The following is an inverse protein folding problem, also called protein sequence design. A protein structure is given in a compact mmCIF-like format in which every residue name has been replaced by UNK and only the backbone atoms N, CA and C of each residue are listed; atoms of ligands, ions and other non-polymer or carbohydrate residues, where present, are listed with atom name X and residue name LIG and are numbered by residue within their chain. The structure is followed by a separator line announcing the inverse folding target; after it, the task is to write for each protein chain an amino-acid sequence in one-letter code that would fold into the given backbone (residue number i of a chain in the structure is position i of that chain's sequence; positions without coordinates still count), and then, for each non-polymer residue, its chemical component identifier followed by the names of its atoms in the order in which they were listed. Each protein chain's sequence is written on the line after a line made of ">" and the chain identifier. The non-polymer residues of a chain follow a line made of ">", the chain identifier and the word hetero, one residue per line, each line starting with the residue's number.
data_IF_898855783062
#
_entry.id   IF_898855783062
#
_cell.length_a   1.000
_cell.length_b   1.000
_cell.length_c   1.000
_cell.angle_alpha   90.00
_cell.angle_beta   90.00
_cell.angle_gamma   90.00
#
_symmetry.space_group_name_H-M   'P 1'
#
loop_
_entity.id
_entity.type
_entity.pdbx_description
1 polymer ?
#
# COMPACT_ATOMS: atom_id res chain seq x y z
N UNK A 1 -22.24 55.13 72.49
CA UNK A 1 -21.25 55.82 71.42
C UNK A 1 -20.96 54.92 70.86
N UNK A 2 -20.88 54.54 69.37
CA UNK A 2 -19.80 54.15 68.33
C UNK A 2 -19.37 54.33 67.83
N UNK A 3 -17.88 53.72 68.06
CA UNK A 3 -16.62 54.21 67.47
C UNK A 3 -16.39 52.95 66.33
N UNK A 4 -15.97 53.75 64.95
CA UNK A 4 -16.45 52.62 63.80
C UNK A 4 -14.93 53.31 63.48
N UNK A 5 -14.26 52.41 63.00
CA UNK A 5 -12.81 52.12 62.32
C UNK A 5 -12.09 51.70 61.14
N UNK A 6 -11.58 51.66 60.36
CA UNK A 6 -11.25 50.41 59.21
C UNK A 6 -9.81 50.50 59.12
N UNK A 7 -9.40 49.46 58.22
CA UNK A 7 -7.75 49.08 57.82
C UNK A 7 -7.91 48.86 56.44
N UNK A 8 -7.99 49.70 55.27
CA UNK A 8 -7.46 51.15 54.94
C UNK A 8 -8.81 52.20 55.62
N UNK A 9 -8.10 53.26 56.12
CA UNK A 9 -9.12 54.08 56.89
C UNK A 9 -9.80 55.14 55.15
N UNK A 10 -10.73 55.39 55.73
CA UNK A 10 -11.75 56.76 54.85
C UNK A 10 -12.72 55.67 54.12
N UNK A 11 -13.31 54.59 54.69
CA UNK A 11 -14.50 54.06 53.87
C UNK A 11 -15.82 54.32 54.33
N UNK A 12 -16.79 54.89 53.24
CA UNK A 12 -18.14 55.28 53.96
C UNK A 12 -18.41 54.41 55.21
N UNK A 13 -19.03 54.86 56.00
CA UNK A 13 -19.78 54.23 57.34
C UNK A 13 -21.53 54.35 57.16
N UNK A 14 -22.47 53.69 56.29
CA UNK A 14 -23.28 53.37 56.92
C UNK A 14 -24.10 52.71 57.98
N UNK A 15 -24.91 53.27 58.66
CA UNK A 15 -25.69 53.07 59.86
C UNK A 15 -27.18 53.08 59.17
N UNK A 16 -27.87 51.91 59.70
CA UNK A 16 -28.75 51.29 59.14
C UNK A 16 -29.72 52.21 57.86
N UNK A 17 -28.73 51.65 57.28
CA UNK A 17 -28.51 52.34 55.39
C UNK A 17 -28.50 53.99 55.32
N UNK A 18 -28.09 54.30 56.02
CA UNK A 18 -27.70 55.92 55.77
C UNK A 18 -26.24 56.31 56.54
N UNK A 19 -25.76 56.89 55.63
CA UNK A 19 -24.68 57.54 55.49
C UNK A 19 -24.52 58.13 56.85
N UNK A 20 -23.29 57.75 57.24
CA UNK A 20 -23.17 58.50 58.81
C UNK A 20 -21.81 59.43 58.84
N UNK A 21 -20.47 59.07 57.56
CA UNK A 21 -19.49 59.28 57.49
C UNK A 21 -18.41 58.73 57.04
N UNK A 22 -16.95 58.86 57.21
CA UNK A 22 -16.17 58.18 56.85
C UNK A 22 -14.72 57.78 58.43
N UNK A 23 -14.47 56.46 57.80
CA UNK A 23 -13.56 55.67 59.07
C UNK A 23 -12.21 56.71 59.05
N UNK A 24 -11.52 57.20 60.17
CA UNK A 24 -12.59 56.71 61.78
C UNK A 24 -13.37 57.49 62.21
N UNK A 25 -14.82 57.25 62.49
CA UNK A 25 -15.81 57.96 62.80
C UNK A 25 -15.98 57.50 64.19
N UNK A 26 -16.87 58.37 65.29
CA UNK A 26 -17.49 58.09 66.41
C UNK A 26 -19.18 58.96 66.06
N UNK A 27 -20.20 58.06 66.66
CA UNK A 27 -21.29 58.19 66.47
C UNK A 27 -21.76 58.19 67.75
N UNK A 28 -23.02 59.46 67.82
CA UNK A 28 -23.98 59.03 68.82
C UNK A 28 -24.84 58.19 68.35
N UNK A 29 -25.43 57.31 68.93
CA UNK A 29 -26.63 55.89 68.25
C UNK A 29 -27.07 56.10 69.90
N UNK A 30 -28.90 55.65 69.45
CA UNK A 30 -29.78 55.35 70.64
C UNK A 30 -29.13 54.02 70.86
N UNK A 31 -29.46 53.95 72.19
CA UNK A 31 -29.81 52.17 72.56
C UNK A 31 -30.75 51.14 71.79
N UNK A 32 -29.96 50.07 71.28
CA UNK A 32 -30.99 49.21 70.40
C UNK A 32 -29.63 48.79 69.80
N UNK A 33 -30.58 48.06 68.68
CA UNK A 33 -29.42 47.00 67.53
C UNK A 33 -29.14 47.91 66.28
N UNK A 34 -28.22 48.18 65.86
CA UNK A 34 -27.93 48.59 64.73
C UNK A 34 -27.17 48.18 63.58
N UNK A 35 -27.37 48.41 62.48
CA UNK A 35 -26.42 47.67 61.15
C UNK A 35 -25.58 48.40 60.88
N UNK A 36 -24.19 48.14 60.90
CA UNK A 36 -23.28 49.18 60.65
C UNK A 36 -22.64 48.45 59.86
N UNK A 37 -22.46 49.17 58.31
CA UNK A 37 -22.63 48.86 57.03
C UNK A 37 -21.11 49.37 56.14
N UNK A 38 -19.63 49.25 56.06
CA UNK A 38 -18.97 50.03 55.63
C UNK A 38 -18.24 49.63 54.22
N UNK A 39 -18.18 50.65 53.50
CA UNK A 39 -18.34 50.54 51.86
C UNK A 39 -16.77 51.38 51.72
N UNK A 40 -15.80 50.54 50.60
CA UNK A 40 -14.56 51.46 50.21
C UNK A 40 -14.26 50.65 48.59
N UNK A 41 -14.22 51.88 47.87
CA UNK A 41 -14.28 51.25 46.82
C UNK A 41 -12.56 50.50 46.06
N UNK A 42 -13.41 49.72 45.78
CA UNK A 42 -12.00 48.58 45.41
C UNK A 42 -12.37 47.15 46.54
N UNK A 43 -12.84 47.38 48.08
CA UNK A 43 -12.97 46.60 48.67
C UNK A 43 -14.45 46.14 48.80
N UNK A 44 -14.35 44.67 49.34
CA UNK A 44 -15.61 44.15 49.91
C UNK A 44 -16.04 44.59 50.89
N UNK A 45 -17.69 45.20 50.82
CA UNK A 45 -18.05 45.72 52.16
C UNK A 45 -18.14 44.87 52.98
N UNK A 46 -18.22 45.66 54.57
CA UNK A 46 -17.96 44.99 55.59
C UNK A 46 -19.49 45.28 56.75
N UNK A 47 -20.41 44.24 56.73
CA UNK A 47 -21.56 44.63 57.74
C UNK A 47 -20.98 43.62 59.17
N UNK A 48 -21.93 44.62 60.26
CA UNK A 48 -21.82 44.07 61.52
C UNK A 48 -23.03 44.45 61.96
N UNK A 49 -23.61 43.91 63.17
CA UNK A 49 -24.68 44.23 64.06
C UNK A 49 -23.97 44.77 65.02
N UNK A 50 -24.49 46.01 65.91
CA UNK A 50 -24.19 46.31 67.22
C UNK A 50 -25.18 46.67 67.71
N UNK A 51 -25.48 45.95 69.10
CA UNK A 51 -26.37 46.42 70.36
C UNK A 51 -26.03 47.12 71.43
N UNK A 52 -25.63 48.54 71.17
CA UNK A 52 -25.30 49.46 72.47
C UNK A 52 -26.40 49.58 73.30
N UNK A 53 -25.99 49.38 74.48
CA UNK A 53 -27.03 50.04 75.91
C UNK A 53 -26.27 51.44 76.31
N UNK A 54 -27.55 51.91 77.06
CA UNK A 54 -27.18 53.15 77.37
C UNK A 54 -26.01 54.01 78.18
N UNK A 55 -25.34 54.66 77.76
CA UNK A 55 -23.71 55.01 78.22
C UNK A 55 -22.61 54.19 77.87
N UNK A 56 -23.10 53.16 77.14
CA UNK A 56 -21.93 52.09 76.74
C UNK A 56 -21.17 52.85 75.11
N UNK A 57 -20.14 52.62 75.19
CA UNK A 57 -18.93 52.56 74.18
C UNK A 57 -18.70 51.51 73.32
N UNK A 58 -19.08 51.16 72.63
CA UNK A 58 -18.91 50.23 71.52
C UNK A 58 -17.85 50.11 70.55
N UNK A 59 -17.29 49.52 70.23
CA UNK A 59 -15.56 49.78 69.32
C UNK A 59 -16.10 48.69 68.17
N UNK A 60 -16.20 48.98 66.93
CA UNK A 60 -16.22 48.75 65.27
C UNK A 60 -15.04 48.95 64.71
N UNK A 61 -14.19 47.92 64.62
CA UNK A 61 -12.95 47.74 63.70
C UNK A 61 -13.04 47.04 62.73
N UNK A 62 -12.75 47.14 61.72
CA UNK A 62 -13.10 46.36 60.36
C UNK A 62 -11.73 46.66 59.11
N UNK A 63 -11.14 45.05 59.11
CA UNK A 63 -9.99 44.79 58.22
C UNK A 63 -10.64 44.71 56.82
N UNK A 64 -10.49 45.77 56.21
CA UNK A 64 -11.09 45.62 54.63
C UNK A 64 -10.60 45.05 53.87
N UNK A 65 -11.04 43.99 53.01
CA UNK A 65 -10.69 42.95 52.37
C UNK A 65 -10.52 43.58 50.68
N UNK A 66 -9.77 43.46 49.82
CA UNK A 66 -9.34 44.05 48.31
C UNK A 66 -10.59 43.35 47.53
N UNK A 67 -11.32 43.94 46.94
CA UNK A 67 -11.94 42.90 46.08
C UNK A 67 -11.46 42.13 44.37
N UNK A 68 -11.49 40.57 44.64
CA UNK A 68 -10.58 39.79 43.56
C UNK A 68 -10.66 40.74 42.22
N UNK A 69 -9.49 41.74 41.67
CA UNK A 69 -9.02 41.85 40.28
C UNK A 69 -9.29 40.98 39.10
N UNK A 70 -10.50 40.52 38.78
CA UNK A 70 -10.27 39.38 38.10
C UNK A 70 -10.68 39.82 36.58
N UNK A 71 -10.01 39.22 35.14
CA UNK A 71 -10.01 39.28 34.64
C UNK A 71 -10.09 38.37 33.78
N UNK A 72 -10.57 37.73 32.14
CA UNK A 72 -11.03 36.85 31.48
C UNK A 72 -9.35 36.45 30.49
N UNK A 73 -9.15 35.10 30.34
CA UNK A 73 -8.77 34.20 29.71
C UNK A 73 -9.19 33.29 28.57
N UNK A 74 -9.30 33.60 27.36
CA UNK A 74 -9.98 32.75 26.41
C UNK A 74 -8.89 32.44 25.53
N UNK A 75 -8.89 31.03 25.86
CA UNK A 75 -7.62 30.32 24.62
C UNK A 75 -8.53 29.24 23.65
N UNK A 76 -8.31 29.43 22.31
CA UNK A 76 -8.43 28.78 21.67
C UNK A 76 -7.34 28.08 20.88
N UNK A 77 -7.34 27.02 19.75
CA UNK A 77 -6.43 26.50 19.19
C UNK A 77 -7.04 25.64 17.96
N UNK A 78 -6.00 25.72 17.22
CA UNK A 78 -6.12 24.96 16.02
C UNK A 78 -5.19 23.90 15.34
N UNK A 79 -5.26 22.59 15.55
CA UNK A 79 -7.13 22.03 15.70
C UNK A 79 -7.01 22.36 17.38
N UNK A 80 -8.59 22.25 17.72
CA UNK A 80 -9.35 22.47 18.79
C UNK A 80 -9.02 20.79 19.62
N UNK A 81 -9.01 21.24 21.10
CA UNK A 81 -9.11 20.05 22.08
C UNK A 81 -7.80 19.71 22.43
N UNK A 82 -7.20 20.49 22.40
CA UNK A 82 -5.43 20.71 23.37
C UNK A 82 -6.23 21.18 24.66
N UNK A 83 -5.15 20.22 25.36
CA UNK A 83 -4.89 20.27 26.95
C UNK A 83 -4.24 21.49 27.45
N UNK A 84 -5.00 22.59 27.80
CA UNK A 84 -4.90 24.10 28.19
C UNK A 84 -4.08 23.48 30.11
N UNK A 85 -2.82 24.33 30.32
CA UNK A 85 -1.99 24.16 31.51
C UNK A 85 -2.37 25.33 31.95
N UNK A 86 -2.02 25.93 33.09
CA UNK A 86 -1.89 27.33 33.20
C UNK A 86 -0.83 26.90 34.78
N UNK A 87 0.16 27.81 34.83
CA UNK A 87 1.22 27.89 35.93
C UNK A 87 1.89 26.34 36.25
N UNK A 88 1.81 24.93 35.38
CA UNK A 88 1.96 23.62 35.01
C UNK A 88 0.54 23.19 35.55
N UNK A 89 -0.75 23.39 36.21
CA UNK A 89 -1.87 22.73 36.45
C UNK A 89 -2.67 22.68 35.26
N UNK A 90 -3.45 21.87 35.08
CA UNK A 90 -4.48 21.43 33.63
C UNK A 90 -5.78 22.31 34.41
N UNK A 91 -6.01 22.95 33.15
CA UNK A 91 -7.56 23.97 32.89
C UNK A 91 -8.75 23.25 32.65
N UNK A 92 -8.06 22.80 31.36
CA UNK A 92 -9.53 21.92 30.46
C UNK A 92 -8.57 22.49 29.20
N UNK A 93 -9.68 21.69 27.88
CA UNK A 93 -9.29 21.74 26.82
C UNK A 93 -10.02 22.79 26.24
N UNK A 94 -8.74 23.34 25.02
CA UNK A 94 -10.08 24.84 23.91
C UNK A 94 -10.84 24.13 23.13
N UNK A 95 -11.97 24.94 22.84
CA UNK A 95 -11.64 26.45 23.60
C UNK A 95 -12.40 26.52 24.88
N UNK A 96 -11.19 27.53 25.39
CA UNK A 96 -11.44 27.26 27.19
C UNK A 96 -11.66 28.70 27.10
N UNK A 97 -11.89 28.69 28.61
CA UNK A 97 -12.70 30.31 29.21
C UNK A 97 -12.40 30.56 30.29
N UNK A 98 -11.13 31.09 30.75
CA UNK A 98 -10.86 31.38 32.34
C UNK A 98 -11.29 32.82 33.02
N UNK A 99 -11.72 32.79 34.38
CA UNK A 99 -11.42 34.05 35.04
C UNK A 99 -10.08 33.73 35.86
N UNK A 100 -9.53 34.60 36.09
CA UNK A 100 -8.27 34.58 36.59
C UNK A 100 -8.30 36.29 37.33
N UNK A 101 -7.33 36.17 38.28
CA UNK A 101 -7.26 37.44 39.14
C UNK A 101 -5.69 38.08 37.95
N UNK A 102 -5.53 39.50 38.11
CA UNK A 102 -5.22 40.69 37.36
C UNK A 102 -3.52 39.86 37.82
N UNK A 103 -2.97 39.55 36.97
CA UNK A 103 -1.14 38.91 36.69
C UNK A 103 -0.65 38.27 35.32
N UNK A 104 0.19 37.78 35.59
CA UNK A 104 0.80 37.20 34.50
C UNK A 104 0.95 35.59 34.48
N UNK A 105 0.97 35.01 33.30
CA UNK A 105 0.43 33.33 33.68
C UNK A 105 1.27 33.07 32.51
N UNK A 106 2.14 31.72 32.82
CA UNK A 106 2.19 30.60 32.08
C UNK A 106 1.63 29.82 31.58
N UNK A 107 1.29 29.83 30.52
CA UNK A 107 0.32 29.17 29.24
C UNK A 107 1.07 28.14 28.91
N UNK A 108 0.37 26.30 28.72
CA UNK A 108 1.32 25.27 27.56
C UNK A 108 -0.05 24.97 27.38
N UNK A 109 0.06 24.58 26.08
CA UNK A 109 -1.47 23.70 25.47
C UNK A 109 -0.28 22.28 25.25
N UNK A 110 -0.92 21.20 25.35
CA UNK A 110 -0.49 20.17 24.89
C UNK A 110 -1.68 19.43 23.83
N UNK A 111 -1.51 18.75 22.60
CA UNK A 111 -2.38 18.29 21.97
C UNK A 111 -1.71 17.42 21.34
N UNK A 112 -1.77 15.96 21.62
CA UNK A 112 -1.28 14.52 21.17
C UNK A 112 -0.68 14.55 19.84
N UNK A 113 0.32 14.35 19.00
CA UNK A 113 0.85 14.36 17.97
C UNK A 113 1.21 15.80 17.10
N UNK A 114 1.26 16.61 18.15
CA UNK A 114 1.50 18.07 18.12
C UNK A 114 3.02 18.18 18.94
N UNK A 115 3.66 19.47 18.59
CA UNK A 115 4.18 20.42 18.92
C UNK A 115 3.93 20.88 20.51
N UNK A 116 4.56 20.85 21.83
CA UNK A 116 3.69 21.16 23.12
C UNK A 116 3.94 23.30 22.74
N UNK A 117 2.87 24.06 23.01
CA UNK A 117 3.48 25.19 22.91
C UNK A 117 3.23 25.82 24.14
N UNK A 118 4.22 26.79 24.43
CA UNK A 118 4.09 27.62 25.55
C UNK A 118 4.56 29.25 25.16
N UNK A 119 3.54 29.73 26.31
CA UNK A 119 3.67 31.37 26.07
C UNK A 119 3.31 31.58 27.33
N UNK A 120 3.97 33.14 27.65
CA UNK A 120 3.04 33.81 29.05
C UNK A 120 2.18 35.11 28.71
N UNK A 121 1.16 35.03 29.32
CA UNK A 121 0.22 35.98 29.35
C UNK A 121 -0.51 37.10 30.04
N UNK A 122 -0.34 38.44 29.77
CA UNK A 122 -1.04 39.05 30.89
C UNK A 122 -2.41 39.29 31.11
N UNK A 123 -3.49 38.69 32.11
CA UNK A 123 -4.36 38.81 32.11
C UNK A 123 -4.60 40.57 32.98
N UNK A 124 -5.57 41.55 32.55
CA UNK A 124 -5.90 42.43 32.75
C UNK A 124 -7.36 42.38 33.54
N UNK A 125 -7.51 43.40 34.28
CA UNK A 125 -9.33 43.51 35.32
C UNK A 125 -9.96 43.89 34.30
N UNK A 126 -11.25 43.16 34.29
CA UNK A 126 -12.08 43.56 33.36
C UNK A 126 -11.70 43.31 31.41
N UNK A 127 -10.60 42.84 31.53
CA UNK A 127 -10.17 42.56 29.99
C UNK A 127 -10.74 40.83 29.95
N UNK A 128 -10.66 40.70 28.78
CA UNK A 128 -10.77 39.49 28.08
C UNK A 128 -9.23 39.31 27.30
N UNK A 129 -8.30 38.97 27.74
CA UNK A 129 -6.95 38.13 27.34
C UNK A 129 -7.35 36.95 26.19
N UNK A 130 -7.16 37.10 24.65
CA UNK A 130 -7.16 35.93 23.88
C UNK A 130 -5.82 35.46 23.68
N UNK A 131 -5.63 34.13 23.54
CA UNK A 131 -4.57 33.61 23.12
C UNK A 131 -4.99 32.22 22.01
N UNK A 132 -4.65 33.25 20.63
CA UNK A 132 -5.56 31.82 19.52
C UNK A 132 -4.06 31.04 19.08
N UNK A 133 -4.07 29.80 19.19
CA UNK A 133 -3.04 29.08 18.76
C UNK A 133 -2.93 27.78 17.33
N UNK A 134 -1.76 28.16 16.44
CA UNK A 134 -1.91 27.34 15.58
C UNK A 134 -0.90 26.42 16.42
N UNK A 135 -1.08 24.76 16.17
CA UNK A 135 -0.46 23.90 16.67
C UNK A 135 0.45 23.12 15.81
N UNK A 136 1.37 23.21 15.94
CA UNK A 136 2.52 22.46 14.46
C UNK A 136 2.14 20.81 14.93
N UNK A 137 1.70 20.14 14.20
CA UNK A 137 2.38 18.63 14.44
C UNK A 137 3.94 18.11 13.94
N UNK A 138 3.53 17.25 14.79
CA UNK A 138 5.23 16.43 15.14
C UNK A 138 4.84 15.73 14.22
N UNK A 139 6.04 15.66 13.11
CA UNK A 139 6.38 14.76 11.86
C UNK A 139 6.78 13.08 12.53
N UNK A 140 5.43 12.94 11.72
CA UNK A 140 5.77 10.98 12.29
C UNK A 140 6.49 10.35 11.05
N UNK A 141 7.45 10.87 10.57
CA UNK A 141 8.10 10.41 9.47
C UNK A 141 9.36 9.55 9.79
N UNK A 142 9.62 8.76 8.82
CA UNK A 142 11.42 7.96 8.67
C UNK A 142 11.70 7.84 7.40
N UNK A 143 12.89 8.10 7.26
CA UNK A 143 13.14 7.74 6.01
C UNK A 143 13.96 6.26 5.79
N UNK A 144 13.26 5.86 4.44
CA UNK A 144 13.54 4.17 4.35
C UNK A 144 14.59 4.51 2.76
N UNK A 145 15.83 3.84 3.12
CA UNK A 145 16.83 3.67 1.98
C UNK A 145 16.30 2.49 1.47
N UNK A 146 16.26 2.81 0.24
CA UNK A 146 16.13 1.51 -0.80
C UNK A 146 17.69 1.13 -2.12
N UNK A 147 18.27 0.03 -1.53
CA UNK A 147 19.64 -0.26 -2.59
C UNK A 147 18.64 -1.72 -3.28
N UNK A 148 20.17 -1.73 -4.57
CA UNK A 148 19.53 -3.14 -5.01
C UNK A 148 21.18 -3.40 -5.68
N UNK A 149 21.22 -4.77 -5.73
CA UNK A 149 22.38 -4.85 -6.55
C UNK A 149 22.15 -6.16 -7.63
N UNK A 150 21.34 -5.90 -9.41
CA UNK A 150 22.43 -4.52 -9.57
C UNK A 150 21.82 -3.65 -9.43
N UNK A 151 22.14 -2.02 -9.50
CA UNK A 151 21.65 -1.13 -9.32
C UNK A 151 20.67 -1.08 -10.40
N UNK A 152 19.78 0.46 -9.88
CA UNK A 152 18.50 0.66 -10.78
C UNK A 152 17.28 0.30 -10.90
N UNK A 153 17.42 -0.97 -10.23
CA UNK A 153 15.98 -1.36 -10.22
C UNK A 153 14.79 -0.89 -9.76
N UNK A 154 13.59 -1.08 -10.50
CA UNK A 154 12.35 -0.70 -9.97
C UNK A 154 12.02 -0.78 -8.79
N UNK A 155 11.52 0.61 -7.50
CA UNK A 155 11.20 0.72 -6.80
C UNK A 155 9.86 0.63 -6.28
N UNK A 156 9.06 -0.75 -5.84
CA UNK A 156 7.68 -0.03 -5.83
C UNK A 156 7.47 -0.43 -3.76
N UNK A 157 6.43 0.91 -3.69
CA UNK A 157 5.88 0.49 -2.64
C UNK A 157 4.64 0.44 -1.82
N UNK A 158 4.21 -0.41 -1.83
CA UNK A 158 2.54 -0.99 -1.59
C UNK A 158 1.76 -0.65 -2.77
N UNK A 159 2.81 -1.79 -3.66
CA UNK A 159 2.42 -2.00 -5.09
C UNK A 159 2.28 -0.37 -6.09
N UNK A 160 2.84 0.69 -5.71
CA UNK A 160 2.98 1.85 -6.48
C UNK A 160 4.13 2.30 -6.71
N UNK A 161 4.49 2.51 -7.53
CA UNK A 161 5.85 3.01 -8.28
C UNK A 161 6.27 4.06 -8.11
N UNK A 162 7.90 4.37 -7.16
CA UNK A 162 8.23 5.69 -6.25
C UNK A 162 9.61 5.89 -7.04
N UNK A 163 10.06 5.23 -7.99
CA UNK A 163 11.61 5.36 -8.68
C UNK A 163 12.18 4.26 -8.88
N UNK A 164 13.99 4.40 -9.33
CA UNK A 164 15.04 3.22 -9.03
C UNK A 164 16.09 3.36 -8.08
N UNK A 165 16.61 2.46 -7.46
CA UNK A 165 17.17 2.23 -6.70
C UNK A 165 18.76 3.02 -6.98
N UNK A 166 19.42 3.62 -6.19
CA UNK A 166 19.09 3.39 -4.73
C UNK A 166 18.15 4.98 -4.77
N UNK A 167 17.43 4.42 -4.21
CA UNK A 167 16.14 5.04 -3.52
C UNK A 167 15.72 5.77 -1.76
N UNK A 168 15.80 6.98 -1.81
CA UNK A 168 15.44 7.26 -0.39
C UNK A 168 14.29 8.19 -0.35
N UNK A 169 13.50 7.41 0.82
CA UNK A 169 11.95 7.71 0.67
C UNK A 169 12.01 8.44 2.22
N UNK A 170 10.86 9.32 2.13
CA UNK A 170 10.09 9.90 3.41
C UNK A 170 8.88 9.02 3.95
N UNK A 171 8.88 8.33 4.71
CA UNK A 171 7.60 7.65 4.54
C UNK A 171 7.00 7.76 5.90
N UNK A 172 5.41 7.91 6.54
CA UNK A 172 4.73 7.53 7.73
C UNK A 172 5.58 6.28 8.15
N UNK A 173 5.68 6.31 9.52
CA UNK A 173 5.47 5.84 10.93
C UNK A 173 4.81 4.32 10.16
N UNK A 174 5.24 3.38 9.80
CA UNK A 174 4.24 2.07 9.85
C UNK A 174 4.97 0.71 9.04
N UNK A 175 4.60 -0.32 8.62
CA UNK A 175 4.58 -1.45 7.78
C UNK A 175 4.21 -0.92 6.34
N UNK A 176 5.74 -1.66 5.11
CA UNK A 176 5.49 -1.54 4.02
C UNK A 176 5.83 -2.47 3.48
N UNK A 177 5.25 -2.94 2.21
CA UNK A 177 5.31 -4.20 1.36
C UNK A 177 6.64 -3.65 -0.03
N UNK A 178 7.61 -3.61 0.44
CA UNK A 178 8.33 -3.29 -1.29
C UNK A 178 8.59 -4.30 -1.87
N UNK A 179 8.61 -3.93 -2.97
CA UNK A 179 9.43 -4.94 -4.00
C UNK A 179 10.33 -4.17 -5.27
N UNK A 180 11.37 -5.08 -5.73
CA UNK A 180 12.19 -4.32 -6.14
C UNK A 180 12.29 -5.15 -7.61
N UNK A 181 11.99 -4.49 -8.54
CA UNK A 181 12.17 -5.01 -9.92
C UNK A 181 13.19 -4.83 -10.85
N UNK A 182 14.12 -5.45 -11.79
CA UNK A 182 15.06 -5.70 -12.68
C UNK A 182 15.08 -6.42 -13.70
N UNK A 183 15.21 -5.63 -14.79
CA UNK A 183 15.38 -6.78 -15.78
C UNK A 183 16.04 -8.07 -16.22
N UNK A 184 15.43 -9.11 -16.07
CA UNK A 184 16.64 -10.98 -16.48
C UNK A 184 16.66 -11.40 -15.10
N UNK A 185 15.87 -10.51 -14.14
CA UNK A 185 16.49 -10.63 -12.51
C UNK A 185 14.90 -11.26 -12.14
N UNK A 186 14.73 -11.84 -11.07
CA UNK A 186 13.55 -12.63 -10.15
C UNK A 186 13.66 -11.59 -9.22
N UNK A 187 12.09 -10.77 -9.41
CA UNK A 187 11.78 -9.89 -8.41
C UNK A 187 11.92 -9.91 -7.17
N UNK A 188 12.11 -9.12 -5.79
CA UNK A 188 12.54 -9.03 -4.51
C UNK A 188 11.67 -8.49 -3.81
N UNK A 189 10.93 -9.21 -2.99
CA UNK A 189 10.00 -8.80 -2.49
C UNK A 189 9.95 -8.86 -0.38
N UNK A 190 10.00 -7.80 -0.15
CA UNK A 190 10.12 -7.51 1.34
C UNK A 190 9.14 -6.91 2.21
N UNK A 191 9.11 -7.28 3.14
CA UNK A 191 8.59 -6.12 4.60
C UNK A 191 8.72 -5.37 5.69
N UNK A 192 8.70 -3.87 5.10
CA UNK A 192 10.03 -3.05 5.89
C UNK A 192 9.43 -2.35 7.02
N UNK A 193 9.42 -1.76 8.30
CA UNK A 193 9.07 -1.56 8.84
C UNK A 193 9.57 0.08 9.31
N UNK A 194 9.13 1.28 9.25
CA UNK A 194 9.47 2.28 8.92
C UNK A 194 9.48 3.14 10.67
N UNK A 195 9.97 3.55 11.31
CA UNK A 195 10.48 4.04 12.32
C UNK A 195 10.36 5.66 12.55
N UNK A 196 9.22 6.50 13.05
CA UNK A 196 9.96 7.75 13.23
C UNK A 196 11.07 8.15 13.54
N UNK A 197 11.70 9.58 12.33
CA UNK A 197 12.65 10.00 12.70
C UNK A 197 14.04 9.17 12.65
N UNK A 198 13.80 7.59 11.89
CA UNK A 198 14.99 6.63 11.84
C UNK A 198 15.30 6.89 10.59
N UNK A 199 16.12 6.25 10.05
CA UNK A 199 16.19 5.74 9.07
C UNK A 199 17.19 4.27 8.69
N UNK A 200 15.65 3.94 7.86
CA UNK A 200 15.49 2.41 8.01
C UNK A 200 16.11 1.91 6.59
N UNK A 201 17.09 0.94 6.48
CA UNK A 201 17.74 0.21 4.82
C UNK A 201 17.75 -0.88 4.56
N UNK A 202 17.26 -1.07 3.48
CA UNK A 202 16.56 -2.10 2.55
C UNK A 202 17.46 -2.36 1.61
N UNK A 203 18.09 -3.55 1.63
CA UNK A 203 19.34 -3.29 0.80
C UNK A 203 19.49 -4.80 0.21
N UNK A 204 18.89 -5.45 -1.14
CA UNK A 204 18.54 -6.16 -1.72
C UNK A 204 19.73 -6.83 -2.81
N UNK A 205 20.05 -8.06 -2.76
CA UNK A 205 21.08 -8.64 -4.42
C UNK A 205 19.50 -9.35 -4.68
N UNK A 206 19.37 -8.94 -6.13
CA UNK A 206 19.03 -9.75 -7.09
C UNK A 206 19.54 -10.79 -7.45
N UNK A 207 18.38 -11.63 -7.87
CA UNK A 207 19.14 -13.29 -8.12
C UNK A 207 18.87 -13.31 -9.80
N UNK A 208 19.65 -13.38 -10.46
CA UNK A 208 19.02 -13.28 -12.39
C UNK A 208 18.27 -14.75 -12.50
N UNK A 209 17.61 -13.94 -13.05
CA UNK A 209 16.67 -15.33 -13.54
C UNK A 209 17.88 -15.98 -14.73
N UNK A 210 17.60 -17.66 -15.01
CA UNK A 210 18.70 -18.20 -15.57
C UNK A 210 17.86 -19.09 -16.56
N UNK A 211 16.52 -19.40 -16.12
CA UNK A 211 16.00 -19.53 -17.35
C UNK A 211 15.28 -19.36 -18.57
N UNK A 212 14.52 -19.73 -19.46
CA UNK A 212 13.83 -19.35 -20.79
C UNK A 212 13.05 -20.28 -21.20
N UNK A 213 11.56 -19.93 -21.95
CA UNK A 213 11.00 -21.08 -22.44
C UNK A 213 11.01 -21.35 -23.39
N UNK A 214 10.82 -22.56 -24.20
CA UNK A 214 10.70 -22.87 -25.25
C UNK A 214 9.19 -23.51 -25.35
N UNK A 215 8.97 -23.05 -26.61
CA UNK A 215 7.14 -23.05 -27.42
C UNK A 215 7.62 -23.91 -28.47
N UNK A 216 7.32 -24.82 -28.87
CA UNK A 216 7.64 -25.97 -29.95
C UNK A 216 6.20 -26.44 -30.40
N UNK A 217 5.84 -26.03 -31.42
CA UNK A 217 4.90 -26.49 -32.54
C UNK A 217 5.39 -27.65 -33.41
N UNK A 218 5.15 -28.67 -34.13
CA UNK A 218 5.78 -29.67 -35.02
C UNK A 218 4.19 -29.95 -35.77
N UNK A 219 4.80 -30.20 -37.35
CA UNK A 219 3.88 -30.73 -37.87
C UNK A 219 4.92 -32.14 -38.57
N UNK A 220 3.78 -33.25 -38.57
CA UNK A 220 2.54 -33.52 -38.14
C UNK A 220 2.25 -33.53 -36.29
N UNK A 221 1.29 -32.80 -36.00
CA UNK A 221 0.70 -32.29 -34.83
C UNK A 221 1.48 -34.41 -34.24
N UNK A 222 1.41 -34.01 -32.33
CA UNK A 222 1.55 -34.85 -31.79
C UNK A 222 3.03 -35.58 -31.82
N UNK A 223 3.92 -34.84 -32.42
CA UNK A 223 5.18 -35.53 -32.88
C UNK A 223 5.82 -35.49 -31.35
N UNK A 224 7.09 -36.26 -30.92
CA UNK A 224 7.86 -36.50 -29.61
C UNK A 224 9.04 -35.07 -29.85
N UNK A 225 8.71 -35.03 -28.41
CA UNK A 225 10.21 -33.61 -28.63
C UNK A 225 11.07 -34.42 -27.92
N UNK A 226 12.20 -34.10 -27.86
CA UNK A 226 13.17 -34.72 -26.97
C UNK A 226 13.86 -33.18 -26.82
N UNK A 227 14.51 -33.26 -25.73
CA UNK A 227 15.21 -31.93 -25.27
C UNK A 227 16.85 -32.55 -24.29
N UNK A 228 17.56 -32.23 -25.00
CA UNK A 228 19.21 -33.02 -24.69
C UNK A 228 18.77 -34.18 -24.14
N UNK A 229 18.71 -34.78 -25.42
CA UNK A 229 18.49 -36.51 -25.28
C UNK A 229 17.21 -36.54 -24.07
N UNK A 230 16.43 -36.49 -23.36
CA UNK A 230 15.00 -36.25 -22.44
C UNK A 230 13.55 -36.37 -23.10
N UNK A 231 12.87 -37.15 -23.08
CA UNK A 231 11.52 -36.79 -23.53
C UNK A 231 11.10 -35.55 -22.88
N UNK A 232 11.04 -34.53 -23.58
CA UNK A 232 9.77 -33.54 -22.89
C UNK A 232 8.45 -33.53 -23.12
N UNK A 233 7.77 -34.23 -24.12
CA UNK A 233 6.38 -34.14 -24.15
C UNK A 233 6.11 -34.70 -25.68
N UNK A 234 4.91 -34.14 -26.25
CA UNK A 234 4.16 -34.39 -27.83
C UNK A 234 4.24 -32.71 -27.97
N UNK A 235 4.69 -32.49 -29.17
CA UNK A 235 4.28 -31.07 -29.86
C UNK A 235 2.96 -30.68 -29.93
N UNK A 236 2.08 -29.68 -29.85
CA UNK A 236 2.61 -28.76 -29.08
C UNK A 236 3.27 -28.54 -27.99
N UNK A 237 4.17 -27.92 -26.98
CA UNK A 237 4.60 -28.17 -25.98
C UNK A 237 5.49 -27.07 -25.86
N UNK A 238 5.30 -26.53 -24.38
CA UNK A 238 6.21 -25.76 -24.05
C UNK A 238 6.64 -25.93 -22.67
N UNK A 239 8.15 -25.85 -22.57
CA UNK A 239 9.47 -26.31 -21.56
C UNK A 239 10.17 -25.14 -21.68
N UNK A 240 10.44 -25.23 -19.86
CA UNK A 240 11.33 -24.07 -18.93
C UNK A 240 12.51 -24.76 -19.03
N UNK A 241 13.63 -24.01 -19.49
CA UNK A 241 14.92 -24.73 -19.84
C UNK A 241 15.88 -23.42 -18.99
N UNK A 242 17.01 -24.07 -18.50
CA UNK A 242 18.20 -23.04 -18.53
C UNK A 242 18.32 -22.16 -19.86
N UNK A 243 19.42 -21.19 -19.56
CA UNK A 243 19.81 -20.37 -20.30
C UNK A 243 20.96 -21.39 -20.90
N UNK A 244 20.90 -20.43 -22.03
CA UNK A 244 21.91 -21.77 -23.08
C UNK A 244 21.64 -22.66 -24.20
N UNK A 245 22.64 -23.64 -25.09
CA UNK A 245 22.20 -23.86 -25.95
C UNK A 245 21.49 -25.62 -25.98
N UNK A 246 20.55 -25.57 -26.15
CA UNK A 246 19.56 -27.00 -26.15
C UNK A 246 19.52 -27.55 -27.20
N UNK A 247 19.64 -28.69 -27.42
CA UNK A 247 19.52 -29.69 -28.47
C UNK A 247 18.18 -30.17 -28.47
N UNK A 248 17.42 -29.95 -29.17
CA UNK A 248 15.94 -30.40 -30.35
C UNK A 248 16.09 -31.56 -30.76
N UNK A 249 15.16 -32.26 -30.30
CA UNK A 249 14.92 -33.88 -31.58
C UNK A 249 13.72 -33.46 -31.94
N UNK A 250 12.97 -34.14 -32.53
CA UNK A 250 11.47 -34.20 -32.76
C UNK A 250 11.21 -35.34 -33.83
N UNK A 251 10.55 -36.41 -33.78
CA UNK A 251 10.49 -37.58 -33.83
C UNK A 251 8.93 -37.59 -34.27
N UNK A 252 8.34 -37.83 -35.58
CA UNK A 252 7.16 -38.90 -35.84
C UNK A 252 7.19 -40.22 -36.45
N UNK A 253 6.19 -40.66 -36.43
CA UNK A 253 6.35 -42.02 -37.53
C UNK A 253 6.32 -41.78 -38.74
N UNK A 254 7.02 -42.32 -39.79
CA UNK A 254 7.11 -42.02 -41.27
C UNK A 254 7.70 -40.72 -41.47
N UNK A 255 8.08 -40.28 -41.03
CA UNK A 255 9.02 -38.54 -41.03
C UNK A 255 10.81 -39.04 -40.51
N UNK A 256 11.79 -38.01 -41.33
CA UNK A 256 12.98 -38.56 -41.12
C UNK A 256 12.53 -37.36 -39.54
N UNK A 257 14.21 -37.60 -38.99
CA UNK A 257 14.43 -36.82 -37.39
C UNK A 257 14.85 -35.92 -37.81
N UNK A 258 14.29 -34.65 -37.03
CA UNK A 258 14.68 -33.36 -36.97
C UNK A 258 15.59 -32.96 -36.02
N UNK A 259 16.78 -32.40 -35.96
CA UNK A 259 17.57 -32.09 -34.82
C UNK A 259 18.48 -30.81 -35.26
N UNK A 260 18.32 -29.97 -33.94
CA UNK A 260 18.75 -28.60 -34.13
C UNK A 260 19.46 -28.17 -32.35
N UNK A 261 20.22 -27.26 -33.13
CA UNK A 261 21.10 -26.85 -31.55
C UNK A 261 19.91 -25.58 -31.11
N UNK A 262 19.30 -25.10 -29.97
CA UNK A 262 18.17 -23.55 -29.97
C UNK A 262 19.26 -22.59 -28.63
N UNK A 263 19.30 -21.68 -28.87
CA UNK A 263 19.57 -20.82 -28.03
C UNK A 263 18.60 -20.47 -26.64
N UNK A 264 18.54 -20.40 -25.91
CA UNK A 264 17.63 -20.30 -25.04
C UNK A 264 17.80 -19.02 -23.95
N UNK A 265 17.26 -17.83 -24.29
CA UNK A 265 17.67 -16.98 -23.68
C UNK A 265 17.19 -16.45 -22.23
N UNK A 266 17.56 -16.18 -21.33
CA UNK A 266 17.20 -15.92 -19.87
C UNK A 266 16.01 -15.02 -19.61
N UNK A 267 14.74 -15.49 -19.16
CA UNK A 267 13.45 -14.65 -18.95
C UNK A 267 12.68 -14.15 -20.63
N UNK A 268 13.40 -15.06 -21.89
CA UNK A 268 12.75 -14.68 -23.01
C UNK A 268 11.69 -16.12 -23.59
N UNK A 269 11.13 -16.12 -24.44
CA UNK A 269 10.49 -17.14 -24.63
C UNK A 269 10.77 -17.12 -26.49
N UNK A 270 11.57 -18.55 -26.96
CA UNK A 270 11.58 -19.03 -27.87
C UNK A 270 10.57 -19.77 -28.97
N UNK A 271 10.11 -19.13 -29.73
CA UNK A 271 9.28 -20.39 -30.50
C UNK A 271 10.10 -20.84 -31.38
N UNK A 272 9.87 -22.24 -31.86
CA UNK A 272 9.93 -23.08 -32.92
C UNK A 272 9.09 -24.17 -33.40
N UNK A 273 9.10 -23.68 -34.83
CA UNK A 273 7.89 -24.27 -35.58
C UNK A 273 8.80 -25.42 -36.29
N UNK A 274 8.57 -26.60 -36.31
CA UNK A 274 9.30 -27.71 -37.29
C UNK A 274 8.56 -28.36 -38.31
N UNK A 275 8.67 -28.20 -39.47
CA UNK A 275 7.88 -29.30 -40.65
C UNK A 275 8.89 -30.39 -40.47
N UNK A 276 8.22 -31.50 -40.29
CA UNK A 276 9.09 -32.68 -40.58
C UNK A 276 8.76 -32.84 -41.81
N UNK A 277 9.46 -33.94 -42.64
CA UNK A 277 9.76 -34.11 -44.38
C UNK A 277 9.24 -35.60 -43.79
N UNK A 278 8.27 -36.19 -44.56
CA UNK A 278 8.18 -37.74 -45.01
C UNK A 278 9.05 -38.14 -45.30
N UNK A 279 9.65 -39.44 -44.84
CA UNK A 279 10.78 -40.53 -45.60
C UNK A 279 9.35 -41.23 -46.66
N UNK A 280 10.24 -41.79 -47.78
CA UNK A 280 9.78 -42.20 -48.63
C UNK A 280 10.24 -43.76 -49.23
N UNK A 281 9.65 -44.43 -49.70
CA UNK A 281 9.91 -45.59 -50.73
C UNK A 281 9.20 -45.81 -51.61
N UNK A 282 9.75 -46.56 -52.58
CA UNK A 282 9.66 -47.08 -54.19
C UNK A 282 8.36 -48.45 -53.19
N UNK A 283 7.64 -48.13 -54.08
CA UNK A 283 6.51 -49.55 -54.32
C UNK A 283 6.53 -50.08 -56.06
N UNK A 284 6.83 -51.33 -56.42
CA UNK A 284 6.68 -51.86 -57.75
C UNK A 284 5.00 -52.34 -58.04
N UNK A 285 4.10 -52.18 -58.39
CA UNK A 285 2.75 -53.15 -58.60
C UNK A 285 2.91 -53.90 -59.80
N UNK A 286 2.29 -54.69 -59.31
CA UNK A 286 1.98 -56.04 -60.16
C UNK A 286 1.02 -56.50 -60.78
N UNK A 287 -0.09 -56.29 -61.28
CA UNK A 287 -1.33 -56.62 -61.38
C UNK A 287 -1.63 -57.18 -62.63
N UNK A 288 -2.65 -58.27 -62.69
CA UNK A 288 -3.23 -59.02 -63.55
C UNK A 288 -3.59 -58.21 -64.82
N UNK A 289 -4.20 -56.90 -64.83
CA UNK A 289 -4.34 -56.33 -66.04
C UNK A 289 -3.92 -54.68 -65.58
N UNK A 290 -4.17 -54.08 -67.08
CA UNK A 290 -4.05 -52.61 -66.89
C UNK A 290 -4.99 -51.85 -65.61
N UNK A 291 -4.49 -51.25 -64.55
CA UNK A 291 -5.42 -50.27 -63.65
C UNK A 291 -5.02 -48.90 -63.74
N UNK A 292 -6.10 -47.58 -63.47
CA UNK A 292 -5.66 -46.75 -62.66
C UNK A 292 -5.70 -47.13 -61.21
N UNK A 293 -4.59 -46.53 -61.12
CA UNK A 293 -3.97 -46.75 -59.27
C UNK A 293 -3.76 -45.27 -58.78
N UNK A 294 -4.51 -45.43 -57.58
CA UNK A 294 -5.02 -44.52 -56.71
C UNK A 294 -4.32 -44.84 -55.46
N UNK A 295 -3.37 -43.56 -54.56
CA UNK A 295 -2.84 -43.67 -52.96
C UNK A 295 -3.36 -42.60 -52.33
N UNK A 296 -4.03 -42.68 -51.15
CA UNK A 296 -4.70 -42.15 -50.40
C UNK A 296 -5.72 -41.05 -50.92
N UNK A 297 -6.55 -41.77 -52.07
CA UNK A 297 -7.33 -41.14 -53.19
C UNK A 297 -7.15 -39.72 -54.48
N UNK A 298 -5.78 -40.27 -54.20
CA UNK A 298 -5.06 -39.21 -55.23
C UNK A 298 -4.58 -40.72 -56.51
N UNK A 299 -4.53 -39.65 -57.77
CA UNK A 299 -4.15 -41.05 -58.80
C UNK A 299 -2.49 -40.52 -58.90
N UNK A 300 -2.65 -41.73 -58.60
CA UNK A 300 -0.97 -41.96 -58.64
C UNK A 300 -0.04 -42.01 -60.25
N UNK A 301 -0.85 -42.92 -61.07
CA UNK A 301 -0.76 -43.16 -62.62
C UNK A 301 -1.38 -44.68 -62.82
N UNK A 302 -0.98 -44.80 -64.06
CA UNK A 302 -1.51 -46.21 -64.61
C UNK A 302 -0.67 -47.50 -65.01
N UNK A 303 -0.94 -48.51 -64.56
CA UNK A 303 -0.18 -49.74 -63.81
C UNK A 303 -0.26 -50.27 -65.71
N UNK A 304 0.07 -49.78 -66.85
CA UNK A 304 0.47 -50.02 -67.98
C UNK A 304 1.44 -51.29 -68.51
N UNK A 305 0.59 -51.93 -69.47
CA UNK A 305 1.25 -53.69 -69.45
C UNK A 305 1.35 -54.16 -67.80
N UNK A 306 -0.12 -54.04 -66.66
CA UNK A 306 0.29 -54.48 -65.53
C UNK A 306 1.66 -54.01 -64.66
N UNK A 307 2.63 -53.19 -64.60
CA UNK A 307 3.46 -52.49 -63.89
C UNK A 307 3.47 -51.11 -63.77
N UNK A 308 3.37 -50.66 -62.42
CA UNK A 308 3.60 -49.41 -62.19
C UNK A 308 4.58 -49.13 -60.54
N UNK A 309 5.47 -48.35 -61.18
CA UNK A 309 6.73 -47.77 -60.03
C UNK A 309 6.21 -46.82 -59.70
N UNK A 310 5.72 -46.24 -58.16
CA UNK A 310 5.62 -45.38 -57.64
C UNK A 310 6.35 -45.08 -56.31
N UNK A 311 6.41 -43.83 -55.93
CA UNK A 311 7.12 -43.72 -54.44
C UNK A 311 5.77 -43.00 -53.53
N UNK A 312 5.74 -43.78 -52.71
CA UNK A 312 4.83 -43.63 -51.47
C UNK A 312 5.81 -43.06 -49.93
N UNK A 313 4.85 -42.18 -49.16
CA UNK A 313 6.07 -42.15 -47.91
C UNK A 313 5.61 -43.16 -47.08
N UNK A 314 6.01 -43.33 -46.23
CA UNK A 314 6.51 -43.96 -44.98
C UNK A 314 5.53 -44.29 -44.00
N UNK A 315 4.04 -45.38 -43.93
CA UNK A 315 3.31 -45.04 -42.61
C UNK A 315 2.35 -46.49 -43.81
N UNK A 316 0.99 -46.47 -43.44
CA UNK A 316 -0.30 -46.88 -43.74
C UNK A 316 -0.91 -46.38 -44.50
N UNK A 317 -1.30 -47.08 -45.55
CA UNK A 317 -1.52 -46.13 -46.77
C UNK A 317 -3.25 -46.95 -48.03
N UNK A 318 -3.91 -46.81 -48.22
CA UNK A 318 -4.87 -47.01 -48.98
C UNK A 318 -4.64 -47.32 -50.11
N UNK A 319 -4.47 -48.18 -51.25
CA UNK A 319 -4.03 -48.26 -52.70
C UNK A 319 -5.73 -48.59 -53.05
N UNK A 320 -5.89 -48.03 -53.83
CA UNK A 320 -7.10 -48.44 -54.66
C UNK A 320 -7.06 -48.42 -56.59
N UNK A 321 -7.35 -49.84 -57.05
CA UNK A 321 -6.84 -49.98 -58.12
C UNK A 321 -8.33 -50.22 -58.93
N UNK A 322 -8.14 -49.33 -59.83
CA UNK A 322 -10.01 -49.48 -60.78
C UNK A 322 -9.13 -49.68 -62.51
N UNK A 323 -10.13 -50.80 -62.94
CA UNK A 323 -9.36 -51.45 -64.08
C UNK A 323 -11.36 -52.12 -65.12
N UNK A 324 -11.93 -51.50 -65.97
CA UNK A 324 -12.80 -52.09 -67.16
C UNK A 324 -12.95 -53.30 -67.12
N UNK A 325 -14.00 -53.13 -66.42
CA UNK A 325 -14.45 -54.90 -66.02
C UNK A 325 -13.97 -56.10 -65.32
N UNK A 326 -13.49 -55.06 -64.16
CA UNK A 326 -12.70 -55.92 -63.11
C UNK A 326 -14.28 -54.77 -61.89
N UNK A 327 -13.85 -55.70 -60.56
CA UNK A 327 -14.29 -55.01 -58.98
C UNK A 327 -13.17 -54.06 -58.81
N UNK A 328 -13.47 -52.77 -58.15
CA UNK A 328 -12.41 -52.28 -57.77
C UNK A 328 -11.57 -53.07 -56.05
N UNK A 329 -10.43 -52.95 -56.27
CA UNK A 329 -9.34 -53.37 -55.20
C UNK A 329 -9.37 -52.34 -54.61
N UNK A 330 -9.82 -51.96 -52.84
CA UNK A 330 -9.14 -51.21 -52.33
C UNK A 330 -8.34 -52.33 -51.09
N UNK A 331 -7.20 -51.74 -50.74
CA UNK A 331 -6.19 -52.50 -50.00
C UNK A 331 -5.53 -51.44 -49.19
N UNK A 332 -5.15 -51.83 -47.74
CA UNK A 332 -4.55 -51.05 -47.03
C UNK A 332 -2.77 -51.61 -47.31
N UNK A 333 -2.26 -50.96 -47.33
CA UNK A 333 -0.38 -51.45 -47.38
C UNK A 333 0.54 -50.37 -46.79
N UNK A 334 1.00 -51.24 -45.49
CA UNK A 334 1.88 -50.37 -45.00
C UNK A 334 3.20 -50.56 -45.39
N UNK A 335 3.57 -49.11 -45.85
CA UNK A 335 4.95 -48.65 -46.43
C UNK A 335 6.02 -48.99 -45.31
N UNK A 336 6.88 -49.50 -45.09
CA UNK A 336 7.73 -49.26 -44.24
C UNK A 336 9.24 -49.71 -45.11
N UNK A 337 9.53 -49.55 -46.32
CA UNK A 337 10.58 -49.49 -47.09
C UNK A 337 10.48 -49.89 -48.30
N UNK A 338 11.01 -50.16 -49.56
CA UNK A 338 10.90 -50.35 -50.75
C UNK A 338 10.24 -52.19 -50.76
N UNK A 339 9.46 -52.00 -51.61
CA UNK A 339 8.51 -53.15 -51.54
C UNK A 339 7.64 -53.69 -52.32
N UNK A 340 7.42 -54.81 -53.32
CA UNK A 340 7.19 -55.10 -54.46
C UNK A 340 5.57 -55.89 -54.25
N UNK A 341 4.46 -55.34 -54.89
CA UNK A 341 2.99 -55.80 -54.30
C UNK A 341 2.50 -56.41 -55.52
N UNK A 342 1.76 -57.59 -55.41
CA UNK A 342 1.95 -58.46 -56.83
C UNK A 342 0.13 -58.70 -56.21
N UNK A 343 -1.02 -57.98 -56.67
CA UNK A 343 -1.88 -57.51 -56.71
C UNK A 343 -3.28 -58.12 -57.86
N UNK A 344 -4.20 -58.75 -57.99
CA UNK A 344 -4.90 -59.94 -58.55
C UNK A 344 -6.02 -58.66 -58.78
N UNK A 345 -6.86 -58.17 -59.74
CA UNK A 345 -8.16 -57.49 -59.58
C UNK A 345 -9.21 -58.76 -60.28
N UNK A 346 -10.46 -58.79 -59.77
CA UNK A 346 -11.43 -60.01 -60.33
C UNK A 346 -12.19 -59.58 -60.82
N UNK A 347 -12.70 -60.31 -61.69
CA UNK A 347 -13.69 -59.85 -63.15
C UNK A 347 -15.02 -59.41 -62.47
N UNK A 348 -15.64 -58.86 -63.04
CA UNK A 348 -17.14 -57.90 -62.44
C UNK A 348 -18.11 -59.07 -62.80
#
# INVERSE_FOLDING_TARGET
>A
TLAVDSRPQGAEVYLDGRLSGRTPVNLSVNPGRHEVELRLSGYQPYRVTVNPRPGERVQVFAQLVPEPRQGTLAVTSSPSGAEVYVEGALRGRTPLSLSLPEGRYGVELRLSGYEPYRATVQVRRGETTRLDVRLNPIPRTGTLLLESSPTGAEAYVNGAFRGRTPLRLVLDEGTYRVELRAPGYEPYQATVRVERGRETRLSASLRPIRTGELFLEARPEGAEVYVDGRLAGRAPLRVTLEAGLHEVRVLAPGYAEYRAQVEVRPAESLRLYVELVPVRAVLELYLNVEARVFLDGEEVGVAKGGYLRLEAPFGDHELTLVAPGYRTLVQEVRVTGNQVLRLTLRPL
#
